data_IF_917276822261
#
_entry.id   IF_917276822261
#
_cell.length_a   1.000
_cell.length_b   1.000
_cell.length_c   1.000
_cell.angle_alpha   90.00
_cell.angle_beta   90.00
_cell.angle_gamma   90.00
#
_symmetry.space_group_name_H-M   'P 1'
#
loop_
_entity.id
_entity.type
_entity.pdbx_description
1 polymer ?
#
# COMPACT_ATOMS: atom_id res chain seq x y z
N UNK A 1 23.64 -1.56 8.52
CA UNK A 1 23.09 -2.75 7.99
C UNK A 1 22.38 -3.38 8.97
N UNK A 2 22.45 -3.08 10.41
CA UNK A 2 21.30 -3.65 11.15
C UNK A 2 19.94 -3.32 11.02
N UNK A 3 19.83 -2.27 10.77
CA UNK A 3 18.63 -1.02 10.61
C UNK A 3 17.64 -1.27 9.30
N UNK A 4 18.41 -2.12 8.19
CA UNK A 4 17.49 -2.58 6.76
C UNK A 4 17.46 -3.98 6.83
N UNK A 5 17.73 -4.65 7.54
CA UNK A 5 17.31 -6.30 8.06
C UNK A 5 16.14 -6.06 9.20
N UNK A 6 16.05 -4.85 9.86
CA UNK A 6 14.59 -4.87 10.83
C UNK A 6 13.45 -4.57 10.01
N UNK A 7 13.76 -3.93 8.57
CA UNK A 7 12.86 -3.35 7.76
C UNK A 7 11.93 -4.59 7.24
N UNK A 8 13.03 -5.99 6.77
CA UNK A 8 12.37 -7.23 5.99
C UNK A 8 11.02 -7.55 6.92
N UNK A 9 11.72 -7.63 8.57
CA UNK A 9 11.01 -8.53 9.24
C UNK A 9 9.57 -8.02 9.59
N UNK A 10 9.32 -6.85 9.34
CA UNK A 10 7.85 -6.56 9.54
C UNK A 10 6.50 -7.19 8.21
N UNK A 11 7.40 -6.71 7.39
CA UNK A 11 6.90 -7.81 5.72
C UNK A 11 6.31 -9.29 6.18
N UNK A 12 7.35 -9.87 7.06
CA UNK A 12 7.23 -11.89 6.80
C UNK A 12 6.06 -11.69 7.83
N UNK A 13 5.32 -11.05 9.04
CA UNK A 13 4.32 -11.35 9.84
C UNK A 13 3.37 -11.67 9.27
N UNK A 14 3.45 -11.35 7.91
CA UNK A 14 2.09 -11.62 7.21
C UNK A 14 1.69 -12.67 6.37
N UNK A 15 0.86 -13.77 7.42
CA UNK A 15 0.34 -15.40 6.84
C UNK A 15 -0.82 -15.14 5.62
N UNK A 16 -0.94 -14.19 4.86
CA UNK A 16 -2.04 -14.23 3.77
C UNK A 16 -3.74 -14.14 4.12
N UNK A 17 -3.81 -14.72 5.03
CA UNK A 17 -5.11 -14.60 6.32
C UNK A 17 -6.40 -13.80 5.33
N UNK A 18 -6.32 -12.81 4.62
CA UNK A 18 -7.03 -12.07 3.89
C UNK A 18 -8.09 -11.14 4.84
N UNK A 19 -7.90 -11.44 6.34
CA UNK A 19 -9.00 -10.16 6.95
C UNK A 19 -8.82 -8.96 6.85
N UNK A 20 -7.63 -8.40 6.38
CA UNK A 20 -6.86 -6.80 6.05
C UNK A 20 -8.14 -6.52 4.68
N UNK A 21 -8.31 -7.80 3.93
CA UNK A 21 -8.89 -6.94 2.58
C UNK A 21 -10.77 -6.35 2.99
N UNK A 22 -11.66 -6.85 3.67
CA UNK A 22 -13.23 -6.03 4.03
C UNK A 22 -12.58 -4.59 4.57
N UNK A 23 -11.76 -4.77 5.50
CA UNK A 23 -11.41 -3.51 5.73
C UNK A 23 -10.73 -2.49 5.50
N UNK A 24 -9.90 -2.66 3.82
CA UNK A 24 -9.44 -1.81 3.42
C UNK A 24 -10.58 -1.30 1.89
N UNK A 25 -10.66 0.25 1.90
CA UNK A 25 -10.97 1.21 0.71
C UNK A 25 -10.84 1.21 -0.64
N UNK A 26 -9.46 1.12 -0.18
CA UNK A 26 -9.52 0.92 -1.67
C UNK A 26 -9.61 -0.31 -2.38
N UNK A 27 -9.72 -1.55 -1.56
CA UNK A 27 -9.25 -2.81 -2.30
C UNK A 27 -11.64 -3.00 -2.39
N UNK A 28 -12.22 -1.92 -1.32
CA UNK A 28 -14.02 -2.62 -1.76
C UNK A 28 -14.06 -1.70 -2.94
N UNK A 29 -13.43 -0.64 -3.30
CA UNK A 29 -13.20 -0.27 -4.49
C UNK A 29 -13.01 -0.52 -5.88
N UNK A 30 -12.06 -1.42 -5.44
CA UNK A 30 -11.32 -1.94 -7.01
C UNK A 30 -11.46 -3.56 -7.32
N UNK A 31 -11.33 -4.07 -6.09
CA UNK A 31 -11.18 -6.00 -6.00
C UNK A 31 -10.28 -6.19 -6.44
N UNK A 32 -9.25 -5.23 -6.94
CA UNK A 32 -7.78 -5.80 -7.02
C UNK A 32 -6.42 -5.75 -6.17
N UNK A 33 -6.40 -6.75 -5.85
CA UNK A 33 -4.93 -7.37 -4.99
C UNK A 33 -4.09 -6.52 -4.99
N UNK A 34 -3.55 -6.10 -5.93
CA UNK A 34 -2.27 -5.06 -5.65
C UNK A 34 -2.88 -3.50 -5.07
N UNK A 35 -4.26 -3.14 -4.92
CA UNK A 35 -4.97 -2.08 -4.03
C UNK A 35 -4.91 -2.31 -2.84
N UNK A 36 -4.97 -4.12 -2.30
CA UNK A 36 -5.24 -4.40 -0.66
C UNK A 36 -3.91 -3.94 -0.29
N UNK A 37 -4.47 -4.19 1.20
CA UNK A 37 -3.27 -3.90 2.50
C UNK A 37 -1.96 -5.19 2.10
N UNK A 38 -2.43 -6.66 1.59
CA UNK A 38 -1.40 -7.55 1.69
C UNK A 38 -0.80 -7.54 0.67
N UNK A 39 -1.41 -7.08 -0.58
CA UNK A 39 -0.94 -6.96 -1.82
C UNK A 39 0.22 -6.02 -1.86
N UNK A 40 -0.54 -4.96 -1.43
CA UNK A 40 0.75 -3.79 -1.03
C UNK A 40 2.19 -4.35 0.01
N UNK A 41 1.90 -4.91 0.84
CA UNK A 41 3.09 -5.93 1.26
C UNK A 41 3.80 -6.36 0.55
N UNK A 42 2.99 -7.79 0.01
CA UNK A 42 3.98 -8.18 -0.58
C UNK A 42 4.65 -7.69 -2.03
N UNK A 43 3.98 -6.82 -2.45
CA UNK A 43 4.43 -6.04 -3.67
C UNK A 43 6.05 -5.13 -3.04
N UNK A 44 5.74 -4.82 -1.64
CA UNK A 44 6.89 -3.52 -0.93
C UNK A 44 8.00 -4.72 -1.12
N UNK A 45 7.54 -6.14 -0.41
CA UNK A 45 8.53 -7.45 0.04
C UNK A 45 9.48 -7.25 -1.65
N UNK A 46 8.93 -7.96 -2.43
CA UNK A 46 9.35 -8.31 -3.57
C UNK A 46 9.94 -7.15 -4.09
N UNK A 47 9.81 -6.01 -4.33
CA UNK A 47 10.52 -4.38 -4.59
C UNK A 47 11.89 -4.41 -3.37
N UNK A 48 11.75 -4.61 -2.34
CA UNK A 48 12.94 -4.46 -1.47
C UNK A 48 14.04 -5.81 -1.64
N UNK A 49 13.21 -7.38 -1.95
CA UNK A 49 14.32 -8.02 -2.40
C UNK A 49 15.04 -7.63 -3.36
N UNK A 50 14.66 -6.92 -4.40
CA UNK A 50 14.92 -6.85 -5.66
C UNK A 50 14.30 -7.83 -7.22
N UNK A 51 13.40 -8.68 -6.46
CA UNK A 51 12.00 -9.44 -7.12
C UNK A 51 11.52 -9.15 -8.38
N UNK A 52 11.14 -7.35 -7.87
CA UNK A 52 10.64 -6.97 -8.91
C UNK A 52 11.56 -5.04 -8.83
N UNK A 53 11.45 -4.51 -9.80
CA UNK A 53 12.17 -3.25 -10.20
C UNK A 53 10.65 -2.16 -10.03
N UNK A 54 11.25 -0.88 -9.36
CA UNK A 54 10.45 -0.05 -8.77
C UNK A 54 9.95 0.62 -10.25
N UNK A 55 8.85 0.86 -10.27
CA UNK A 55 7.93 1.37 -11.59
C UNK A 55 7.02 2.03 -11.63
N UNK A 56 6.68 2.74 -12.28
CA UNK A 56 5.48 3.69 -12.49
C UNK A 56 4.22 3.08 -11.70
N UNK A 57 3.86 1.56 -12.62
CA UNK A 57 2.50 0.90 -11.58
C UNK A 57 2.51 0.57 -10.37
N UNK A 58 3.78 -0.12 -10.42
CA UNK A 58 4.08 -0.35 -8.61
C UNK A 58 3.92 0.76 -7.76
N UNK A 59 4.57 2.08 -8.31
CA UNK A 59 4.05 3.02 -7.08
C UNK A 59 3.46 3.25 -7.24
N UNK A 60 2.25 3.68 -7.95
CA UNK A 60 1.09 3.82 -8.31
C UNK A 60 0.07 2.51 -7.08
N UNK A 61 0.04 1.54 -7.30
CA UNK A 61 -0.49 0.79 -6.25
C UNK A 61 -0.32 1.10 -4.75
N UNK A 62 0.79 1.41 -4.85
CA UNK A 62 1.65 1.95 -2.80
C UNK A 62 1.38 3.49 -2.80
N UNK A 63 0.78 4.19 -3.62
CA UNK A 63 0.49 5.61 -3.87
C UNK A 63 -0.79 6.04 -3.43
N UNK A 64 -1.58 4.98 -4.17
CA UNK A 64 -2.97 4.62 -3.69
C UNK A 64 -3.92 4.77 -2.13
N UNK A 65 -2.75 3.90 -1.25
CA UNK A 65 -3.16 3.75 -0.39
C UNK A 65 -3.20 5.27 0.47
N UNK A 66 -4.53 5.26 1.20
CA UNK A 66 -5.05 6.33 1.78
C UNK A 66 -4.63 6.63 3.24
N UNK A 67 -3.66 5.33 3.79
CA UNK A 67 -3.03 5.20 5.42
C UNK A 67 -4.35 5.49 6.24
N UNK A 68 -5.48 4.99 5.93
CA UNK A 68 -6.45 4.71 7.05
C UNK A 68 -6.28 4.16 8.44
N UNK A 69 -5.37 2.90 7.93
CA UNK A 69 -4.91 2.21 8.96
C UNK A 69 -5.43 0.89 9.92
N UNK A 70 -7.23 1.07 8.79
CA UNK A 70 -8.11 -0.30 9.42
C UNK A 70 -7.67 -1.42 9.25
N UNK A 71 -6.27 -2.18 8.24
CA UNK A 71 -5.89 -3.01 8.00
C UNK A 71 -5.21 -3.16 9.02
N UNK A 72 -4.41 -2.67 9.69
CA UNK A 72 -4.00 -2.82 10.93
C UNK A 72 -4.40 -3.05 12.16
N UNK A 73 -5.42 -2.36 12.21
CA UNK A 73 -5.83 -2.62 13.64
C UNK A 73 -6.38 -3.80 13.59
N UNK A 74 -7.26 -4.68 12.49
CA UNK A 74 -7.74 -5.66 12.17
C UNK A 74 -6.70 -6.67 12.22
N UNK A 75 -5.85 -6.79 11.85
CA UNK A 75 -4.76 -8.03 11.79
C UNK A 75 -4.26 -8.89 12.75
N UNK A 76 -4.73 -10.05 12.79
CA UNK A 76 -4.02 -10.89 14.00
C UNK A 76 -2.67 -11.41 14.06
N UNK A 77 -1.79 -10.66 13.01
CA UNK A 77 -0.55 -10.92 12.94
C UNK A 77 0.71 -10.17 13.68
N UNK A 78 -0.54 -8.84 14.09
CA UNK A 78 0.08 -7.12 14.76
C UNK A 78 1.29 -7.35 13.46
N UNK A 79 0.46 -7.45 11.96
CA UNK A 79 1.52 -6.48 11.01
C UNK A 79 1.51 -5.10 11.06
N UNK A 80 2.79 -4.47 11.52
CA UNK A 80 3.33 -2.72 11.34
C UNK A 80 2.75 -2.60 10.17
N UNK A 81 1.64 -2.02 9.18
CA UNK A 81 1.18 -1.56 7.93
C UNK A 81 2.10 -0.24 7.88
N UNK A 82 1.93 0.67 8.81
CA UNK A 82 2.15 2.15 8.70
C UNK A 82 3.61 2.72 8.66
N UNK A 83 4.36 1.25 9.78
CA UNK A 83 5.97 1.79 9.53
C UNK A 83 6.33 0.72 7.75
N UNK A 84 5.85 -0.34 7.56
CA UNK A 84 5.61 -0.56 6.21
C UNK A 84 5.66 0.28 5.11
N UNK A 85 4.33 1.44 5.42
CA UNK A 85 3.95 2.22 3.85
C UNK A 85 5.09 3.15 4.23
N UNK A 86 5.11 4.10 5.17
CA UNK A 86 5.88 5.16 5.53
C UNK A 86 7.60 5.06 5.05
N UNK A 87 8.15 3.69 5.46
CA UNK A 87 9.28 3.48 5.31
C UNK A 87 9.26 3.43 3.74
N UNK A 88 8.97 2.48 3.41
CA UNK A 88 9.07 2.56 1.49
C UNK A 88 9.01 3.77 0.75
N UNK A 89 7.42 4.82 1.29
CA UNK A 89 7.01 6.28 0.50
C UNK A 89 8.62 6.70 0.87
N UNK A 90 8.74 7.01 1.57
CA UNK A 90 10.42 7.78 2.04
C UNK A 90 11.29 7.56 1.82
N UNK A 91 11.76 6.74 1.30
CA UNK A 91 12.77 5.99 0.35
C UNK A 91 12.65 6.45 -1.22
N UNK A 92 11.46 5.67 -1.61
CA UNK A 92 11.25 5.82 -2.86
C UNK A 92 10.44 7.26 -3.64
N UNK A 93 9.80 7.66 -3.00
CA UNK A 93 8.73 8.98 -3.25
C UNK A 93 9.96 10.13 -3.49
N UNK A 94 10.88 10.16 -2.84
CA UNK A 94 11.41 11.91 -2.95
C UNK A 94 12.19 12.23 -4.14
N UNK A 95 12.65 11.31 -4.24
CA UNK A 95 13.19 11.73 -6.43
C UNK A 95 12.62 11.12 -7.47
N UNK A 96 11.57 10.94 -7.59
CA UNK A 96 10.47 10.86 -8.47
C UNK A 96 10.46 11.99 -9.13
N UNK A 97 10.75 12.01 -10.48
CA UNK A 97 10.52 13.19 -11.80
C UNK A 97 8.95 13.99 -11.28
N UNK A 98 9.18 15.43 -11.72
CA UNK A 98 7.90 15.94 -11.69
C UNK A 98 6.53 15.44 -12.17
N UNK A 99 7.24 14.85 -13.64
CA UNK A 99 5.73 14.36 -14.26
C UNK A 99 5.30 12.99 -13.40
N UNK A 100 5.94 12.32 -12.90
CA UNK A 100 5.86 10.95 -12.06
C UNK A 100 4.97 11.32 -10.59
N UNK A 101 5.15 12.74 -10.32
CA UNK A 101 4.51 13.09 -9.08
C UNK A 101 3.14 13.38 -9.25
N UNK A 102 2.76 13.93 -10.29
CA UNK A 102 1.60 14.47 -11.15
C UNK A 102 0.67 13.51 -11.04
N UNK A 103 1.31 12.51 -11.99
CA UNK A 103 0.41 11.24 -12.38
C UNK A 103 0.14 10.62 -11.32
N UNK A 104 1.00 10.42 -10.31
CA UNK A 104 0.31 9.74 -8.67
C UNK A 104 -0.74 10.54 -7.97
N UNK A 105 -0.18 11.60 -8.08
CA UNK A 105 -1.09 12.50 -7.52
C UNK A 105 -2.89 12.27 -8.24
N UNK A 106 -2.90 12.28 -9.47
CA UNK A 106 -3.90 12.25 -10.20
C UNK A 106 -5.13 10.88 -9.94
N UNK A 107 -3.77 9.84 -10.00
CA UNK A 107 -4.37 8.54 -9.51
C UNK A 107 -4.68 8.34 -8.06
N UNK A 108 -4.20 9.24 -7.10
CA UNK A 108 -4.57 9.15 -5.54
C UNK A 108 -5.88 10.09 -5.50
N UNK A 109 -6.16 11.11 -6.27
CA UNK A 109 -7.24 12.16 -6.77
C UNK A 109 -8.26 11.17 -6.80
N UNK A 110 -8.26 10.45 -7.99
CA UNK A 110 -9.55 9.50 -8.69
C UNK A 110 -9.62 7.93 -8.03
N UNK A 111 -8.75 7.52 -6.99
CA UNK A 111 -8.71 6.72 -6.09
C UNK A 111 -10.05 7.00 -4.67
N UNK A 112 -9.55 8.36 -4.08
CA UNK A 112 -9.80 8.67 -3.16
C UNK A 112 -11.67 8.84 -3.77
N UNK A 113 -11.93 9.93 -4.79
CA UNK A 113 -13.04 10.26 -5.72
C UNK A 113 -13.88 8.65 -5.55
N UNK A 114 -13.52 7.37 -5.82
CA UNK A 114 -14.01 6.21 -6.09
C UNK A 114 -14.68 5.92 -4.61
N UNK A 115 -13.79 5.92 -3.76
CA UNK A 115 -13.93 5.40 -2.35
C UNK A 115 -15.06 6.41 -1.85
N UNK A 116 -14.89 8.24 -1.94
CA UNK A 116 -16.30 8.64 -1.48
C UNK A 116 -17.94 8.48 -2.01
N UNK A 117 -17.42 7.91 -3.69
CA UNK A 117 -18.82 8.08 -4.27
C UNK A 117 -19.45 6.31 -3.64
N UNK A 118 -18.24 5.65 -3.17
CA UNK A 118 -18.72 4.00 -2.92
C UNK A 118 -19.52 4.19 -1.54
N UNK A 119 -18.85 4.97 -0.48
CA UNK A 119 -19.55 5.15 0.03
C UNK A 119 -20.77 5.98 0.70
N UNK A 120 -21.04 6.74 -0.24
CA UNK A 120 -22.65 7.54 -0.67
C UNK A 120 -23.40 6.41 -1.38
N UNK A 121 -23.28 5.40 -2.21
CA UNK A 121 -24.26 4.82 -2.80
C UNK A 121 -24.31 3.40 -2.03
N UNK A 122 -23.57 3.06 -0.81
CA UNK A 122 -24.06 2.57 0.15
C UNK A 122 -24.47 2.97 1.71
N UNK A 123 -25.16 4.44 1.53
CA UNK A 123 -26.24 4.85 2.43
C UNK A 123 -27.49 4.95 1.92
#
# INVERSE_FOLDING_TARGET
>A
MYFEKLNSLYSEKCVYCGMCLEHCPTYAVTKNESESPRGRISLISALNNGDLEVNIRSLTHINNCVLCLSCQKTCPANVNFQNIMETFRNKNFKNLSYKTKISLFISKVHMILKITLFKIKRL
#
